data_IF_522254274144
#
_entry.id   IF_522254274144
#
_cell.length_a   1.000
_cell.length_b   1.000
_cell.length_c   1.000
_cell.angle_alpha   90.00
_cell.angle_beta   90.00
_cell.angle_gamma   90.00
#
_symmetry.space_group_name_H-M   'P 1'
#
loop_
_entity.id
_entity.type
_entity.pdbx_description
1 polymer ?
#
# COMPACT_ATOMS: atom_id res chain seq x y z
N UNK A 1 -13.25 5.17 10.99
CA UNK A 1 -12.31 4.55 10.15
C UNK A 1 -11.76 3.22 10.88
N UNK A 2 -11.45 1.82 10.06
CA UNK A 2 -11.35 0.60 10.16
C UNK A 2 -10.70 0.84 11.74
N UNK A 3 -9.46 1.44 12.00
CA UNK A 3 -8.72 0.91 12.82
C UNK A 3 -9.59 1.80 14.38
N UNK A 4 -10.39 2.36 14.64
CA UNK A 4 -11.53 2.96 15.32
C UNK A 4 -12.23 1.60 15.77
N UNK A 5 -13.21 1.32 14.75
CA UNK A 5 -13.57 -0.12 15.18
C UNK A 5 -13.29 -1.22 15.33
N UNK A 6 -11.81 -1.58 15.24
CA UNK A 6 -11.02 -2.81 15.62
C UNK A 6 -10.56 -2.10 17.44
N UNK A 7 -10.49 -1.13 17.53
CA UNK A 7 -9.43 -0.24 18.91
C UNK A 7 -8.48 -0.36 18.66
N UNK A 8 -8.03 -0.56 17.75
CA UNK A 8 -5.82 0.07 17.15
C UNK A 8 -5.58 1.12 17.21
N UNK A 9 -4.61 1.29 17.70
CA UNK A 9 -4.04 2.59 17.71
C UNK A 9 -2.71 2.70 16.43
N UNK A 10 -3.62 2.86 15.49
CA UNK A 10 -2.43 2.86 14.21
C UNK A 10 -3.66 3.91 13.10
N UNK A 11 -3.42 3.96 12.22
CA UNK A 11 -3.61 4.44 10.77
C UNK A 11 -3.92 6.09 10.95
N UNK A 12 -2.81 6.88 12.22
CA UNK A 12 -2.99 8.32 11.92
C UNK A 12 -1.55 8.78 11.58
N UNK A 13 -1.19 9.82 11.24
CA UNK A 13 -0.18 10.95 11.32
C UNK A 13 -0.33 12.00 12.17
N UNK A 14 0.62 11.49 13.64
CA UNK A 14 0.87 12.00 15.05
C UNK A 14 2.40 11.62 15.43
N UNK A 15 2.71 13.10 16.29
CA UNK A 15 3.82 12.59 16.73
C UNK A 15 4.09 11.51 17.57
N UNK A 16 4.91 10.54 17.67
CA UNK A 16 5.48 9.41 18.16
C UNK A 16 4.09 8.35 17.40
N UNK A 17 3.43 8.52 16.73
CA UNK A 17 2.71 7.03 15.72
C UNK A 17 3.95 6.54 14.89
N UNK A 18 3.30 5.27 14.62
CA UNK A 18 3.97 4.66 13.61
C UNK A 18 4.11 5.22 12.16
N UNK A 19 5.20 5.32 11.82
CA UNK A 19 5.61 5.86 10.22
C UNK A 19 4.47 4.94 9.24
N UNK A 20 3.81 4.67 8.91
CA UNK A 20 2.94 4.08 7.91
C UNK A 20 2.23 5.00 7.08
N UNK A 21 2.89 5.15 5.89
CA UNK A 21 2.42 6.23 5.33
C UNK A 21 2.14 5.59 3.38
N UNK A 22 1.44 6.76 2.83
CA UNK A 22 1.64 6.61 1.10
C UNK A 22 1.67 7.84 0.58
N UNK A 23 3.00 8.19 0.29
CA UNK A 23 3.08 9.07 -1.02
C UNK A 23 2.22 8.58 -2.27
N UNK A 24 0.81 9.76 -2.78
CA UNK A 24 0.38 10.24 -3.45
C UNK A 24 0.84 10.97 -4.29
N UNK A 25 0.98 10.51 -5.61
CA UNK A 25 1.29 12.20 -6.96
C UNK A 25 -0.05 12.36 -7.08
N UNK A 26 -0.37 13.43 -6.54
CA UNK A 26 -2.01 14.25 -7.24
C UNK A 26 -2.00 14.29 -8.85
N UNK A 27 -1.06 14.89 -9.38
CA UNK A 27 -0.95 15.25 -11.22
C UNK A 27 -1.16 13.87 -11.71
N UNK A 28 -0.54 12.48 -11.22
CA UNK A 28 -0.76 11.59 -11.70
C UNK A 28 -2.39 11.08 -11.58
N UNK A 29 -2.53 11.63 -10.03
CA UNK A 29 -4.51 10.61 -9.93
C UNK A 29 -5.15 11.61 -10.47
N UNK A 30 -5.11 12.86 -10.84
CA UNK A 30 -6.28 14.01 -11.38
C UNK A 30 -6.33 13.26 -12.80
N UNK A 31 -7.82 13.28 -12.74
CA UNK A 31 -8.16 12.74 -14.38
C UNK A 31 -8.27 11.40 -14.33
N UNK A 32 -7.37 10.29 -13.80
CA UNK A 32 -7.00 9.07 -13.73
C UNK A 32 -8.91 8.50 -13.35
N UNK A 33 -8.88 7.22 -14.81
CA UNK A 33 -10.05 6.83 -14.88
C UNK A 33 -9.39 4.90 -14.84
N UNK A 34 -10.12 4.54 -13.63
CA UNK A 34 -9.65 3.13 -13.25
C UNK A 34 -9.60 2.33 -14.46
N UNK A 35 -10.85 2.17 -15.22
CA UNK A 35 -11.16 1.47 -16.02
C UNK A 35 -10.11 1.05 -17.14
N UNK A 36 -8.97 2.20 -17.31
CA UNK A 36 -8.05 2.27 -18.70
C UNK A 36 -6.97 1.31 -17.66
N UNK A 37 -6.38 1.52 -16.93
CA UNK A 37 -5.61 0.63 -15.84
C UNK A 37 -6.07 -1.21 -15.32
N UNK A 38 -7.35 -1.05 -15.72
CA UNK A 38 -7.71 -2.76 -15.37
C UNK A 38 -7.00 -3.71 -16.50
N UNK A 39 -6.90 -5.11 -16.18
CA UNK A 39 -6.41 -5.84 -17.08
C UNK A 39 -6.57 -7.15 -16.36
N UNK A 40 -6.83 -8.06 -17.07
CA UNK A 40 -6.81 -9.63 -16.70
C UNK A 40 -5.14 -10.10 -16.35
N UNK A 41 -4.74 -10.25 -15.55
CA UNK A 41 -3.81 -10.90 -15.50
C UNK A 41 -3.52 -12.79 -14.92
N UNK A 42 -3.19 -13.43 -15.47
CA UNK A 42 -3.32 -15.19 -15.04
C UNK A 42 -2.06 -14.72 -13.67
N UNK A 43 -2.32 -15.95 -12.83
CA UNK A 43 -1.75 -16.06 -10.90
C UNK A 43 -1.80 -17.28 -11.20
N UNK A 44 -0.38 -17.48 -10.86
CA UNK A 44 0.19 -18.85 -10.84
C UNK A 44 -0.70 -19.59 -9.48
N UNK A 45 -0.85 -18.87 -8.44
CA UNK A 45 -0.91 -19.45 -7.32
C UNK A 45 -2.72 -19.28 -6.84
N UNK A 46 -3.52 -19.05 -8.35
CA UNK A 46 -4.72 -19.17 -8.26
C UNK A 46 -5.15 -20.28 -9.29
N UNK A 47 -3.96 -20.81 -10.39
CA UNK A 47 -4.73 -21.17 -11.29
C UNK A 47 -5.38 -20.37 -12.31
N UNK A 48 -5.88 -19.11 -11.93
CA UNK A 48 -6.86 -18.68 -12.84
C UNK A 48 -6.25 -16.71 -13.48
N UNK A 49 -7.40 -16.37 -14.07
CA UNK A 49 -7.06 -15.17 -14.60
C UNK A 49 -7.91 -14.10 -13.28
N UNK A 50 -7.27 -13.49 -13.16
CA UNK A 50 -7.59 -12.02 -12.19
C UNK A 50 -7.71 -10.83 -12.10
N UNK A 51 -8.88 -9.99 -12.41
CA UNK A 51 -9.00 -8.53 -12.79
C UNK A 51 -8.20 -8.10 -11.66
N UNK A 52 -7.28 -7.16 -12.23
CA UNK A 52 -6.25 -6.34 -11.69
C UNK A 52 -6.63 -4.87 -11.53
N UNK A 53 -6.18 -3.61 -11.00
CA UNK A 53 -5.97 -2.31 -11.65
C UNK A 53 -4.71 -2.48 -10.96
N UNK A 54 -3.72 -1.96 -12.37
CA UNK A 54 -2.74 -1.27 -12.53
C UNK A 54 -2.10 0.29 -12.48
N UNK A 55 -2.56 0.88 -12.08
CA UNK A 55 -2.34 2.48 -12.21
C UNK A 55 -0.97 2.84 -11.72
N UNK A 56 -0.20 3.48 -12.62
CA UNK A 56 1.05 3.72 -12.96
C UNK A 56 0.71 5.61 -12.17
N UNK A 57 2.44 5.33 -11.78
CA UNK A 57 2.65 7.09 -11.27
C UNK A 57 1.86 7.18 -10.24
N UNK A 58 0.74 7.05 -9.37
CA UNK A 58 -0.38 7.28 -8.65
C UNK A 58 0.27 7.33 -7.71
N UNK A 59 0.79 6.07 -6.81
CA UNK A 59 1.47 5.62 -5.66
C UNK A 59 2.97 5.63 -6.06
N UNK A 60 3.21 6.64 -5.42
CA UNK A 60 4.83 7.33 -5.68
C UNK A 60 5.78 6.63 -4.27
N UNK A 61 5.57 6.17 -3.24
CA UNK A 61 5.98 5.10 -2.47
C UNK A 61 4.69 4.97 -1.33
N UNK A 62 5.30 3.98 -0.55
CA UNK A 62 4.50 3.52 0.33
C UNK A 62 6.26 2.98 1.62
N UNK A 63 5.98 3.72 2.57
CA UNK A 63 6.14 3.17 4.15
C UNK A 63 5.87 2.69 5.27
N UNK A 64 6.45 1.67 5.72
CA UNK A 64 6.11 0.67 6.87
C UNK A 64 7.09 1.19 8.10
N UNK A 65 6.35 1.81 9.14
CA UNK A 65 7.73 1.99 10.09
C UNK A 65 8.38 2.79 9.35
N UNK A 66 8.34 3.79 8.68
CA UNK A 66 9.34 4.82 8.58
C UNK A 66 10.71 3.89 7.37
N UNK A 67 10.01 2.83 7.04
CA UNK A 67 11.02 1.91 6.22
C UNK A 67 10.64 2.27 4.32
N UNK A 68 11.26 2.47 3.30
CA UNK A 68 9.95 2.56 2.30
C UNK A 68 10.18 0.83 1.87
N UNK A 69 8.96 0.40 1.54
CA UNK A 69 8.33 -0.51 1.33
C UNK A 69 7.81 -0.68 -0.41
N UNK A 70 8.00 0.14 -1.04
CA UNK A 70 7.42 0.47 -2.30
C UNK A 70 7.86 1.79 -2.88
N UNK A 71 8.37 1.63 -3.92
CA UNK A 71 8.97 3.08 -4.40
C UNK A 71 9.04 2.97 -6.23
N UNK A 72 9.03 3.60 -6.73
CA UNK A 72 9.26 3.70 -8.24
C UNK A 72 8.55 2.49 -9.04
N UNK A 73 7.45 1.75 -8.63
CA UNK A 73 6.65 1.12 -9.55
C UNK A 73 6.99 -0.49 -8.78
N UNK A 74 7.98 -0.60 -7.80
CA UNK A 74 8.33 -1.79 -7.72
C UNK A 74 8.31 -1.99 -5.79
N UNK A 75 8.60 -3.14 -5.37
CA UNK A 75 8.84 -3.23 -4.07
C UNK A 75 10.06 -3.24 -3.62
N UNK A 76 10.56 -2.77 -2.80
CA UNK A 76 11.86 -2.70 -2.03
C UNK A 76 12.72 -4.04 -1.40
N UNK A 77 13.68 -3.71 -1.20
CA UNK A 77 14.69 -5.05 -0.62
C UNK A 77 13.93 -4.91 0.95
N UNK A 78 13.71 -4.38 1.43
CA UNK A 78 12.82 -4.61 2.84
C UNK A 78 12.18 -5.53 3.29
N UNK A 79 11.44 -4.83 2.07
CA UNK A 79 9.91 -5.89 1.74
C UNK A 79 9.82 -7.07 1.89
N UNK A 80 9.32 -8.04 2.55
CA UNK A 80 9.59 -9.24 3.00
C UNK A 80 10.53 -10.16 3.21
N UNK A 81 11.81 -9.11 3.50
CA UNK A 81 12.83 -10.06 3.57
C UNK A 81 13.12 -9.08 5.16
N UNK A 82 12.39 -7.98 5.66
CA UNK A 82 12.79 -7.82 6.87
C UNK A 82 11.21 -7.88 7.63
N UNK A 83 11.54 -7.64 9.04
CA UNK A 83 10.27 -7.17 9.74
C UNK A 83 10.09 -5.72 9.75
N UNK A 84 8.90 -5.51 8.93
CA UNK A 84 8.73 -4.07 8.95
C UNK A 84 7.52 -3.60 9.56
N UNK A 85 6.77 -4.55 10.17
CA UNK A 85 5.61 -4.19 10.68
C UNK A 85 5.43 -5.10 12.20
N UNK A 86 5.01 -5.18 13.22
CA UNK A 86 4.36 -6.05 14.15
C UNK A 86 2.88 -6.77 14.06
N UNK A 87 2.35 -7.83 15.10
CA UNK A 87 1.24 -7.88 15.61
C UNK A 87 0.28 -7.02 15.68
N UNK A 88 -0.84 -6.17 15.51
CA UNK A 88 -1.59 -5.28 16.23
C UNK A 88 -2.07 -5.82 17.42
N UNK A 89 -2.90 -4.89 18.35
CA UNK A 89 -3.80 -5.66 19.22
C UNK A 89 -4.61 -4.83 19.69
N UNK A 90 -5.78 -4.81 20.52
CA UNK A 90 -6.62 -3.65 20.89
C UNK A 90 -5.96 -3.28 22.00
N UNK A 91 -6.24 -1.28 21.68
CA UNK A 91 -5.44 -0.86 22.65
C UNK A 91 -6.30 -0.44 24.58
#
# INVERSE_FOLDING_TARGET
EPAEIFGLDVGSLEIGAQADMVLINPDALDGWQPDQTRKLEYREIFGHEQMVNRPEGIVDSVYINGVVAWKDGAAQAALGHQTLGRALRAA
#
